data_IF_997796489925
#
_entry.id   IF_997796489925
#
_cell.length_a   1.000
_cell.length_b   1.000
_cell.length_c   1.000
_cell.angle_alpha   90.00
_cell.angle_beta   90.00
_cell.angle_gamma   90.00
#
_symmetry.space_group_name_H-M   'P 1'
#
loop_
_entity.id
_entity.type
_entity.pdbx_description
1 polymer ?
#
# COMPACT_ATOMS: atom_id res chain seq x y z
N UNK A 1 15.89 -13.90 12.12
CA UNK A 1 16.61 -12.65 11.25
C UNK A 1 16.25 -11.82 12.25
N UNK A 2 16.46 -11.23 13.53
CA UNK A 2 16.86 -10.68 14.29
C UNK A 2 15.96 -9.05 14.23
N UNK A 3 14.89 -9.23 13.54
CA UNK A 3 14.21 -7.51 13.11
C UNK A 3 12.35 -8.44 13.61
N UNK A 4 12.11 -7.36 14.15
CA UNK A 4 10.49 -7.27 14.83
C UNK A 4 9.45 -7.06 13.61
N UNK A 5 7.91 -7.33 13.66
CA UNK A 5 7.65 -6.88 12.54
C UNK A 5 7.07 -5.68 12.95
N UNK A 6 7.10 -4.79 11.76
CA UNK A 6 6.45 -3.41 12.35
C UNK A 6 5.05 -3.31 12.22
N UNK A 7 4.72 -4.35 11.40
CA UNK A 7 2.56 -4.51 11.27
C UNK A 7 2.00 -5.78 10.97
N UNK A 8 0.90 -6.14 11.48
CA UNK A 8 0.14 -7.56 11.20
C UNK A 8 0.68 -7.75 9.75
N UNK A 9 0.89 -8.87 9.33
CA UNK A 9 1.51 -9.44 7.83
C UNK A 9 -0.20 -8.94 7.17
N UNK A 10 -0.63 -8.24 6.07
CA UNK A 10 -1.51 -8.21 5.46
C UNK A 10 -1.55 -9.56 3.96
N UNK A 11 -2.89 -9.93 4.07
CA UNK A 11 -3.01 -11.39 3.05
C UNK A 11 -4.57 -10.70 2.10
N UNK A 12 -4.60 -9.54 1.72
CA UNK A 12 -5.69 -8.92 1.34
C UNK A 12 -6.31 -10.10 -0.27
N UNK A 13 -7.16 -10.38 -0.33
CA UNK A 13 -7.83 -11.00 -1.68
C UNK A 13 -8.32 -10.56 -2.85
N UNK A 14 -8.59 -10.52 -3.71
CA UNK A 14 -9.48 -10.41 -5.31
C UNK A 14 -9.57 -8.50 -4.65
N UNK A 15 -11.12 -7.85 -4.09
CA UNK A 15 -11.82 -6.79 -4.27
C UNK A 15 -11.21 -6.59 -2.44
N UNK A 16 -10.68 -7.18 -1.96
CA UNK A 16 -10.12 -6.23 -0.40
C UNK A 16 -8.93 -5.72 -1.08
N UNK A 17 -8.77 -4.96 -1.03
CA UNK A 17 -7.55 -3.87 -1.13
C UNK A 17 -6.44 -4.08 -0.53
N UNK A 18 -6.80 -3.50 0.84
CA UNK A 18 -5.61 -4.00 2.07
C UNK A 18 -6.36 -4.24 3.73
N UNK A 19 -5.93 -4.34 4.48
CA UNK A 19 -6.07 -4.17 5.65
C UNK A 19 -6.84 -5.53 5.89
N UNK A 20 -6.28 -6.46 5.38
CA UNK A 20 -7.16 -8.28 5.72
C UNK A 20 -5.98 -8.73 6.48
N UNK A 21 -5.82 -9.16 7.64
CA UNK A 21 -5.07 -10.18 8.23
C UNK A 21 -5.97 -10.95 9.07
N UNK A 22 -5.46 -12.47 8.72
CA UNK A 22 -6.18 -13.73 9.29
C UNK A 22 -6.25 -13.88 11.03
N UNK A 23 -7.46 -13.12 11.62
CA UNK A 23 -7.85 -13.80 12.86
C UNK A 23 -7.62 -15.18 13.24
N UNK A 24 -8.17 -15.64 14.39
CA UNK A 24 -8.47 -16.30 15.16
C UNK A 24 -9.51 -17.46 14.62
N UNK A 25 -9.47 -18.18 14.31
CA UNK A 25 -10.99 -19.26 13.64
C UNK A 25 -10.67 -18.22 12.23
N UNK A 26 -9.99 -17.97 11.75
CA UNK A 26 -10.42 -17.20 10.14
C UNK A 26 -10.45 -19.19 9.51
N UNK A 27 -11.55 -19.18 8.76
CA UNK A 27 -11.04 -20.57 7.70
C UNK A 27 -11.26 -20.44 5.98
N UNK A 28 -10.66 -19.22 5.83
CA UNK A 28 -10.24 -18.47 4.48
C UNK A 28 -9.38 -19.06 3.84
N UNK A 29 -9.48 -19.52 2.89
CA UNK A 29 -8.13 -20.46 2.24
C UNK A 29 -8.34 -19.85 0.25
N UNK A 30 -7.17 -19.61 -0.10
CA UNK A 30 -6.76 -19.19 -1.34
C UNK A 30 -7.32 -20.07 -2.31
N UNK A 31 -8.10 -19.53 -3.06
CA UNK A 31 -8.74 -20.55 -4.37
C UNK A 31 -7.87 -20.03 -5.96
N UNK A 32 -7.85 -20.92 -6.69
CA UNK A 32 -7.04 -20.76 -8.08
C UNK A 32 -8.01 -19.90 -8.61
N UNK A 33 -7.40 -18.75 -8.95
CA UNK A 33 -8.21 -17.66 -9.78
C UNK A 33 -7.91 -16.48 -8.74
N UNK A 34 -7.66 -16.63 -7.33
CA UNK A 34 -7.87 -15.77 -6.82
C UNK A 34 -6.48 -14.58 -6.80
N UNK A 35 -6.20 -13.43 -6.65
CA UNK A 35 -5.43 -12.31 -6.68
C UNK A 35 -5.05 -12.04 -5.18
N UNK A 36 -4.00 -12.26 -4.47
CA UNK A 36 -3.61 -12.26 -3.33
C UNK A 36 -2.61 -11.22 -3.23
N UNK A 37 -2.75 -10.03 -2.23
CA UNK A 37 -1.73 -8.60 -1.88
C UNK A 37 -1.04 -9.39 -0.77
N UNK A 38 -0.14 -9.51 -0.86
CA UNK A 38 0.63 -9.88 0.49
C UNK A 38 1.62 -8.99 0.89
N UNK A 39 1.81 -8.19 1.83
CA UNK A 39 2.19 -7.23 1.92
C UNK A 39 2.55 -6.85 4.02
N UNK A 40 3.93 -6.71 3.67
CA UNK A 40 4.86 -7.26 4.99
C UNK A 40 5.61 -6.14 5.76
N UNK A 41 5.68 -5.65 6.99
CA UNK A 41 6.43 -4.62 7.47
C UNK A 41 7.12 -5.30 8.79
N UNK A 42 8.34 -5.17 8.53
CA UNK A 42 9.11 -5.09 9.50
C UNK A 42 9.97 -3.95 10.23
N UNK A 43 10.95 -3.94 11.32
CA UNK A 43 11.59 -3.19 11.81
C UNK A 43 12.71 -3.35 12.50
N UNK A 44 13.64 -3.01 12.57
CA UNK A 44 14.94 -2.61 13.27
C UNK A 44 14.62 -1.39 14.24
N UNK A 45 14.91 -1.67 15.33
CA UNK A 45 15.03 -0.09 16.56
C UNK A 45 13.99 1.08 15.88
N UNK A 46 12.78 0.75 15.24
CA UNK A 46 11.70 1.63 14.63
C UNK A 46 11.94 1.77 13.46
N UNK A 47 13.32 1.57 12.54
CA UNK A 47 13.15 1.78 11.36
C UNK A 47 12.50 0.76 10.46
N UNK A 48 11.23 1.01 10.10
CA UNK A 48 10.45 0.31 9.38
C UNK A 48 10.92 -0.06 7.99
N UNK A 49 10.54 -0.99 6.95
CA UNK A 49 10.31 -1.50 5.73
C UNK A 49 9.19 -2.04 5.66
N UNK A 50 8.39 -0.96 4.96
CA UNK A 50 7.06 -1.65 4.40
C UNK A 50 7.36 -2.10 2.76
N UNK A 51 6.80 -3.39 2.35
CA UNK A 51 6.87 -3.64 1.36
C UNK A 51 5.54 -4.42 0.80
N UNK A 52 5.09 -4.81 -0.50
CA UNK A 52 4.22 -5.72 -0.67
C UNK A 52 4.10 -5.98 -2.23
N UNK A 53 3.61 -7.13 -2.42
CA UNK A 53 3.55 -7.74 -3.83
C UNK A 53 1.92 -8.83 -4.05
N UNK A 54 1.88 -8.75 -5.08
CA UNK A 54 0.51 -9.49 -5.96
C UNK A 54 1.01 -10.78 -6.45
N UNK A 55 0.14 -11.67 -5.89
CA UNK A 55 0.36 -13.60 -6.13
C UNK A 55 -1.00 -13.54 -6.48
N UNK A 56 -0.77 -13.68 -8.22
CA UNK A 56 -1.98 -14.70 -8.70
C UNK A 56 -2.11 -16.41 -8.56
N UNK A 57 -3.06 -16.62 -8.01
CA UNK A 57 -3.08 -18.01 -7.58
C UNK A 57 -3.52 -18.84 -8.46
N UNK A 58 -2.00 -19.31 -9.14
CA UNK A 58 -2.30 -20.75 -10.16
C UNK A 58 -3.50 -19.93 -11.19
N UNK A 59 -3.27 -18.74 -12.06
CA UNK A 59 -3.65 -18.29 -12.88
C UNK A 59 -2.62 -17.05 -13.78
N UNK A 60 -3.36 -16.91 -14.99
CA UNK A 60 -2.50 -15.73 -15.36
C UNK A 60 -3.87 -14.62 -15.41
N UNK A 61 -4.94 -14.50 -15.31
CA UNK A 61 -5.64 -13.39 -14.74
C UNK A 61 -5.34 -11.67 -14.94
N UNK A 62 -4.71 -12.10 -13.86
CA UNK A 62 -4.09 -10.73 -13.38
C UNK A 62 -2.85 -10.28 -13.83
N UNK A 63 -2.44 -10.70 -14.80
CA UNK A 63 -0.78 -10.62 -15.40
C UNK A 63 -0.55 -8.96 -15.58
N UNK A 64 -1.77 -8.80 -16.23
CA UNK A 64 -1.62 -7.52 -16.61
C UNK A 64 -2.13 -6.40 -15.82
N UNK A 65 -2.74 -6.78 -15.42
CA UNK A 65 -3.00 -5.67 -13.54
C UNK A 65 -1.64 -5.65 -12.95
N UNK A 66 -0.98 -6.82 -12.69
CA UNK A 66 0.11 -7.44 -11.84
C UNK A 66 0.92 -6.13 -12.41
N UNK A 67 1.25 -6.36 -13.86
CA UNK A 67 1.93 -5.22 -15.04
C UNK A 67 2.14 -4.07 -14.24
N UNK A 68 1.02 -3.48 -14.77
CA UNK A 68 0.57 -2.09 -14.80
C UNK A 68 1.09 -1.56 -13.46
N UNK A 69 0.71 -1.99 -12.69
CA UNK A 69 0.98 -1.61 -10.96
C UNK A 69 2.39 -1.75 -10.81
N UNK A 70 3.05 -2.91 -11.07
CA UNK A 70 4.76 -3.06 -11.04
C UNK A 70 5.36 -2.01 -12.04
N UNK A 71 4.84 -1.79 -12.98
CA UNK A 71 5.60 -0.56 -13.81
C UNK A 71 5.28 0.85 -13.51
N UNK A 72 4.35 0.79 -12.67
CA UNK A 72 3.91 2.27 -12.15
C UNK A 72 5.05 2.84 -10.96
N UNK A 73 4.80 1.39 -10.32
CA UNK A 73 5.73 1.66 -8.89
C UNK A 73 7.52 1.57 -9.99
N UNK A 74 7.76 1.18 -10.50
CA UNK A 74 9.26 1.11 -11.22
C UNK A 74 9.51 2.69 -11.88
N UNK A 75 8.24 3.35 -12.37
CA UNK A 75 8.18 4.31 -13.08
C UNK A 75 8.33 5.58 -12.20
N UNK A 76 7.70 5.40 -10.50
CA UNK A 76 7.30 6.18 -9.24
C UNK A 76 9.17 5.99 -9.11
N UNK A 77 9.63 5.24 -8.55
CA UNK A 77 10.82 5.25 -8.16
C UNK A 77 11.65 5.80 -9.04
N UNK A 78 11.87 5.38 -10.48
CA UNK A 78 12.87 6.16 -10.91
C UNK A 78 12.78 7.62 -11.05
N UNK A 79 11.45 8.19 -10.93
CA UNK A 79 11.52 9.93 -11.01
C UNK A 79 10.89 10.16 -9.35
N UNK A 80 11.58 9.80 -8.60
CA UNK A 80 11.56 10.24 -7.21
C UNK A 80 12.85 10.76 -7.32
N UNK A 81 13.16 12.04 -6.67
CA UNK A 81 14.35 12.80 -5.99
C UNK A 81 13.80 13.82 -5.02
N UNK A 82 14.85 14.09 -4.46
CA UNK A 82 14.44 15.70 -3.44
C UNK A 82 14.13 16.99 -4.51
N UNK A 83 13.28 17.53 -3.78
CA UNK A 83 12.30 18.83 -4.51
C UNK A 83 11.43 18.65 -5.35
N UNK A 84 10.63 17.14 -5.68
CA UNK A 84 9.30 16.76 -6.48
C UNK A 84 8.28 17.16 -5.24
N UNK A 85 7.22 17.47 -5.95
CA UNK A 85 5.72 16.98 -5.29
C UNK A 85 5.72 15.85 -5.04
N UNK A 86 4.43 15.17 -4.24
CA UNK A 86 4.07 14.44 -4.08
C UNK A 86 2.86 13.82 -5.30
N UNK A 87 2.49 15.08 -5.46
CA UNK A 87 1.18 15.02 -6.66
C UNK A 87 1.88 14.68 -7.95
N UNK A 88 2.95 14.55 -8.29
CA UNK A 88 3.76 14.87 -9.37
C UNK A 88 4.03 12.85 -9.77
N UNK A 89 4.32 12.25 -8.43
CA UNK A 89 4.75 10.81 -8.05
C UNK A 89 3.04 10.02 -8.39
N UNK A 90 1.98 11.08 -7.99
CA UNK A 90 0.85 10.29 -8.38
C UNK A 90 0.32 10.29 -9.76
N UNK A 91 0.72 11.49 -10.46
CA UNK A 91 0.82 11.46 -12.11
C UNK A 91 1.20 10.80 -12.86
N UNK A 92 2.05 10.12 -12.51
CA UNK A 92 3.33 9.07 -12.83
C UNK A 92 2.58 7.84 -13.02
N UNK A 93 2.33 7.30 -11.35
CA UNK A 93 1.58 6.11 -11.00
C UNK A 93 0.15 5.99 -12.32
N UNK A 94 -0.93 6.88 -11.53
CA UNK A 94 -2.12 7.12 -12.87
C UNK A 94 -2.19 6.94 -14.29
N UNK A 95 -0.92 8.02 -14.76
CA UNK A 95 -0.58 8.20 -16.23
C UNK A 95 -0.36 6.14 -16.55
N UNK A 96 0.96 5.76 -15.95
CA UNK A 96 1.13 4.75 -16.18
C UNK A 96 -0.11 3.54 -15.85
N UNK A 97 -0.78 3.23 -15.03
CA UNK A 97 -1.75 2.65 -15.07
C UNK A 97 -3.01 2.56 -15.81
N UNK A 98 -3.34 3.79 -16.24
CA UNK A 98 -4.33 4.34 -17.45
C UNK A 98 -3.76 3.84 -18.89
N UNK A 99 -2.03 3.93 -18.55
CA UNK A 99 -1.68 2.96 -20.39
C UNK A 99 -1.97 1.85 -20.53
N UNK A 100 -1.99 1.20 -19.29
CA UNK A 100 -2.48 -0.76 -19.63
C UNK A 100 -4.11 -0.85 -19.31
N UNK A 101 -4.79 0.06 -19.55
CA UNK A 101 -6.11 -0.16 -19.48
C UNK A 101 -7.55 -0.05 -18.29
N UNK A 102 -6.24 0.08 -16.71
CA UNK A 102 -6.32 0.14 -15.54
C UNK A 102 -7.04 1.30 -14.88
N UNK A 103 -7.83 1.63 -13.68
CA UNK A 103 -7.42 2.63 -12.76
C UNK A 103 -6.89 2.66 -11.88
N UNK A 104 -6.19 3.51 -11.25
CA UNK A 104 -5.61 4.12 -9.94
C UNK A 104 -6.86 3.97 -8.96
N UNK A 105 -6.97 3.62 -7.93
CA UNK A 105 -7.37 3.60 -6.31
C UNK A 105 -7.16 5.18 -5.75
N UNK A 106 -7.89 5.86 -5.58
CA UNK A 106 -8.21 7.35 -5.48
C UNK A 106 -7.97 7.82 -4.25
N UNK A 107 -8.18 6.61 -3.16
CA UNK A 107 -8.55 6.72 -1.84
C UNK A 107 -7.72 5.95 -0.93
N UNK A 108 -6.99 5.30 -1.62
CA UNK A 108 -6.06 4.85 -1.14
C UNK A 108 -4.46 4.62 -1.67
N UNK A 109 -3.36 5.48 -1.03
CA UNK A 109 -1.89 5.59 -1.21
C UNK A 109 -0.71 5.28 -0.62
N UNK A 110 0.35 5.72 -1.04
CA UNK A 110 1.41 5.83 -0.42
C UNK A 110 1.69 6.52 0.94
N UNK A 111 2.66 6.59 1.41
CA UNK A 111 2.72 7.40 2.65
C UNK A 111 4.09 7.83 3.37
N UNK A 112 4.50 8.92 4.17
CA UNK A 112 5.68 9.32 4.68
C UNK A 112 5.72 7.99 5.64
N UNK A 113 7.41 7.72 6.04
CA UNK A 113 7.10 7.10 7.13
C UNK A 113 8.71 7.20 8.07
N UNK A 114 8.23 7.10 9.61
CA UNK A 114 9.47 7.71 10.31
C UNK A 114 9.54 6.52 11.68
N UNK A 115 10.63 7.10 12.51
CA UNK A 115 11.08 5.97 13.36
C UNK A 115 10.19 5.69 13.86
N UNK A 116 9.27 4.10 14.05
CA UNK A 116 8.28 3.74 15.15
C UNK A 116 7.06 4.30 14.31
N UNK A 117 6.94 5.19 13.39
CA UNK A 117 5.53 5.76 12.61
C UNK A 117 5.47 5.27 11.38
N UNK A 118 4.62 4.23 10.84
CA UNK A 118 4.15 3.67 9.84
C UNK A 118 4.12 4.41 8.75
N UNK A 119 2.76 5.35 8.89
CA UNK A 119 2.36 6.10 8.52
C UNK A 119 2.26 7.84 9.31
N UNK A 120 3.34 8.67 8.73
CA UNK A 120 3.88 10.17 9.15
C UNK A 120 3.60 11.20 8.46
N UNK A 121 2.02 11.55 8.16
CA UNK A 121 0.62 12.27 8.16
C UNK A 121 1.21 12.74 6.66
N UNK A 122 1.56 12.16 6.10
CA UNK A 122 1.67 12.96 4.56
C UNK A 122 1.73 11.23 3.01
N UNK A 123 1.15 11.79 2.29
CA UNK A 123 0.54 11.01 1.63
C UNK A 123 1.33 10.93 0.50
N UNK A 124 1.86 9.64 -0.36
CA UNK A 124 2.11 9.79 -1.65
C UNK A 124 0.98 9.13 -2.56
N UNK A 125 0.33 9.96 -3.30
CA UNK A 125 -1.34 9.42 -3.86
C UNK A 125 -0.83 8.96 -5.00
N UNK A 126 -1.45 8.07 -5.67
CA UNK A 126 -1.70 6.77 -6.79
C UNK A 126 -2.37 7.59 -7.91
N UNK A 127 -2.65 8.92 -7.86
CA UNK A 127 -3.48 9.81 -9.02
C UNK A 127 -2.75 11.19 -8.67
N UNK A 128 -3.05 12.31 -9.82
CA UNK A 128 -2.65 13.69 -9.61
C UNK A 128 -3.02 14.33 -9.35
N UNK A 129 -3.23 14.41 -7.62
CA UNK A 129 -4.17 15.13 -6.88
C UNK A 129 -3.43 16.72 -6.58
N UNK A 130 -4.34 17.61 -6.13
CA UNK A 130 -4.15 18.93 -6.29
C UNK A 130 -2.92 19.46 -5.00
N UNK A 131 -2.26 18.51 -4.57
CA UNK A 131 -0.97 18.16 -2.89
C UNK A 131 -0.06 19.05 -3.42
N UNK A 132 0.68 19.69 -2.67
CA UNK A 132 1.83 20.81 -2.78
C UNK A 132 3.05 20.16 -1.69
N UNK A 133 3.00 18.65 -1.24
CA UNK A 133 4.00 18.01 -0.28
C UNK A 133 5.10 18.17 -1.17
N UNK A 134 6.16 18.58 -0.77
CA UNK A 134 7.51 18.46 -1.65
C UNK A 134 8.71 17.23 -0.53
N UNK A 135 8.82 16.46 -1.63
CA UNK A 135 10.22 15.82 -0.97
C UNK A 135 11.38 16.59 -0.46
N UNK A 136 12.12 15.87 0.70
CA UNK A 136 13.02 16.43 1.10
C UNK A 136 14.28 15.20 1.10
N UNK A 137 15.11 15.46 1.40
CA UNK A 137 16.74 14.62 1.14
C UNK A 137 16.56 14.41 2.68
N UNK A 138 16.17 13.11 2.90
CA UNK A 138 16.35 11.98 3.96
C UNK A 138 15.21 11.12 4.58
N UNK A 139 14.10 11.81 3.68
CA UNK A 139 12.64 11.19 4.11
C UNK A 139 12.68 9.73 3.77
N UNK A 140 11.88 8.93 4.32
CA UNK A 140 11.46 7.89 3.70
C UNK A 140 10.46 7.94 3.42
N UNK A 141 9.58 6.81 2.67
CA UNK A 141 8.72 7.07 1.84
C UNK A 141 7.81 5.38 1.63
N UNK A 142 7.34 4.89 1.58
CA UNK A 142 6.37 4.31 0.95
C UNK A 142 5.44 4.47 -0.55
N UNK A 143 6.03 4.00 -1.51
CA UNK A 143 5.45 3.78 -2.73
C UNK A 143 4.42 2.53 -3.19
N UNK A 144 3.06 2.59 -2.83
CA UNK A 144 2.00 1.57 -3.13
C UNK A 144 1.22 1.76 -4.31
N UNK A 145 1.82 1.40 -5.40
CA UNK A 145 0.06 1.77 -7.06
C UNK A 145 -0.40 0.63 -6.56
N UNK A 146 -1.74 1.07 -5.99
CA UNK A 146 -3.12 0.41 -6.68
C UNK A 146 -4.34 0.61 -8.16
N UNK A 147 -3.77 -0.65 -8.51
CA UNK A 147 -4.13 -0.54 -9.76
C UNK A 147 -5.83 -1.39 -10.07
N UNK A 148 -6.72 -1.28 -10.15
CA UNK A 148 -7.98 -1.49 -10.31
C UNK A 148 -8.54 -2.05 -11.68
N UNK A 149 -9.85 -2.88 -11.91
CA UNK A 149 -10.73 -3.08 -13.14
C UNK A 149 -11.78 -2.67 -12.46
N UNK A 150 -12.29 -2.16 -11.32
CA UNK A 150 -13.15 -1.40 -10.65
C UNK A 150 -13.92 -0.17 -10.84
N UNK A 151 -14.31 0.08 -9.50
CA UNK A 151 -14.22 1.96 -9.70
C UNK A 151 -13.18 2.75 -8.99
N UNK A 152 -12.47 2.22 -8.98
CA UNK A 152 -10.84 3.11 -8.22
C UNK A 152 -10.99 3.91 -7.27
N UNK A 153 -12.11 3.50 -6.24
CA UNK A 153 -12.22 3.57 -5.11
C UNK A 153 -12.46 2.63 -4.18
N UNK A 154 -11.83 2.80 -2.95
CA UNK A 154 -12.11 1.86 -1.60
C UNK A 154 -13.01 1.72 -0.54
N UNK A 155 -13.83 1.52 -0.11
CA UNK A 155 -14.70 1.60 1.06
C UNK A 155 -14.33 0.72 2.29
N UNK A 156 -14.37 1.35 3.60
CA UNK A 156 -14.02 0.28 4.40
C UNK A 156 -14.80 -1.07 4.62
N UNK A 157 -14.83 -2.12 5.26
CA UNK A 157 -15.29 -3.38 5.63
C UNK A 157 -15.51 -3.60 6.52
N UNK A 158 -15.43 -5.06 6.52
CA UNK A 158 -15.19 -5.61 7.95
C UNK A 158 -14.53 -5.50 9.08
N UNK A 159 -14.46 -5.38 10.33
CA UNK A 159 -13.22 -5.69 11.14
C UNK A 159 -12.15 -6.69 10.99
N UNK A 160 -10.85 -6.17 10.89
CA UNK A 160 -9.66 -6.94 9.88
C UNK A 160 -9.29 -7.02 11.49
N UNK A 161 -9.61 -6.89 12.67
CA UNK A 161 -8.46 -7.16 13.72
C UNK A 161 -6.93 -6.66 13.99
N UNK A 162 -7.31 -5.72 13.00
CA UNK A 162 -5.66 -4.39 13.13
C UNK A 162 -6.25 -3.05 14.02
N UNK A 163 -5.74 -3.32 14.93
CA UNK A 163 -5.38 -1.37 15.37
C UNK A 163 -4.10 -0.94 15.62
N UNK A 164 -3.93 0.18 15.68
CA UNK A 164 -2.73 0.77 16.42
C UNK A 164 -2.94 1.91 17.36
N UNK A 165 -2.24 1.94 18.36
CA UNK A 165 -2.50 2.60 19.88
C UNK A 165 -1.86 4.42 19.46
N UNK A 166 -3.50 4.82 18.90
CA UNK A 166 -3.35 6.54 18.83
C UNK A 166 -2.84 7.30 19.74
N UNK A 167 -3.36 7.14 21.27
CA UNK A 167 -2.91 7.94 22.11
C UNK A 167 -3.21 7.01 23.52
N UNK A 168 -1.94 7.37 24.20
CA UNK A 168 -2.21 6.83 25.58
C UNK A 168 -3.06 7.61 26.40
N UNK A 169 -4.48 6.68 26.74
CA UNK A 169 -5.39 7.60 27.42
C UNK A 169 -5.17 6.86 28.53
N UNK A 170 -5.74 7.92 30.10
CA UNK A 170 -5.94 6.83 31.40
C UNK A 170 -7.50 6.07 31.33
N UNK A 171 -7.16 4.82 31.59
CA UNK A 171 -8.14 3.64 31.33
C UNK A 171 -8.41 4.17 32.92
N UNK A 172 -10.16 3.61 33.21
CA UNK A 172 -10.49 3.28 34.53
C UNK A 172 -10.07 1.48 34.56
N UNK A 173 -9.02 1.32 35.31
CA UNK A 173 -8.31 -0.21 35.63
C UNK A 173 -8.79 0.22 37.53
#
# INVERSE_FOLDING_TARGET
MGADLAFPVNMSVNSVAAHYCAIENDSSVLKEGDLLKLDIGVQIDGYIIDSAISIPIKTKKHDNLILAAREALDNAVKFVKPGIYTSDIGEVIESTIQKHGFKSIRNLSGHGIEQYNVHAGYNIPNYKAGGKFKLEKGMVIAIEPFATDGRGLVTEGKSSGIYELADKKQTRI
#
